data_IF_563649073118
#
_entry.id   IF_563649073118
#
_cell.length_a   1.000
_cell.length_b   1.000
_cell.length_c   1.000
_cell.angle_alpha   90.00
_cell.angle_beta   90.00
_cell.angle_gamma   90.00
#
_symmetry.space_group_name_H-M   'P 1'
#
loop_
_entity.id
_entity.type
_entity.pdbx_description
1 polymer ?
#
# COMPACT_ATOMS: atom_id res chain seq x y z
N UNK A 1 18.99 -4.00 38.03
CA UNK A 1 20.19 -4.08 37.13
C UNK A 1 19.97 -5.45 35.67
N UNK A 2 20.24 -5.40 34.99
CA UNK A 2 19.89 -5.48 33.69
C UNK A 2 20.54 -7.42 33.01
N UNK A 3 19.98 -8.02 32.70
CA UNK A 3 20.48 -8.29 31.55
C UNK A 3 19.41 -8.92 30.69
N UNK A 4 19.35 -8.31 29.42
CA UNK A 4 18.39 -8.65 27.65
C UNK A 4 19.23 -9.45 27.30
N UNK A 5 18.39 -10.52 26.69
CA UNK A 5 18.06 -11.49 25.35
C UNK A 5 17.06 -11.91 24.75
N UNK A 6 15.98 -10.91 24.15
CA UNK A 6 16.68 -10.77 22.65
C UNK A 6 16.56 -11.95 21.85
N UNK A 7 15.03 -12.12 21.41
CA UNK A 7 14.93 -13.01 20.17
C UNK A 7 13.34 -13.44 19.63
N UNK A 8 12.73 -12.37 19.29
CA UNK A 8 10.97 -12.03 18.85
C UNK A 8 10.97 -13.18 17.95
N UNK A 9 10.79 -14.83 17.68
CA UNK A 9 10.04 -15.47 16.88
C UNK A 9 8.83 -15.37 17.17
N UNK A 10 8.21 -13.97 16.40
CA UNK A 10 6.78 -13.27 16.44
C UNK A 10 6.40 -14.68 15.29
N UNK A 11 5.68 -15.95 15.86
CA UNK A 11 5.12 -16.69 14.96
C UNK A 11 3.59 -16.04 14.35
N UNK A 12 3.33 -16.59 13.25
CA UNK A 12 2.12 -16.00 12.34
C UNK A 12 0.86 -16.84 12.62
N UNK A 13 0.37 -16.48 13.50
CA UNK A 13 -1.34 -16.77 13.67
C UNK A 13 -2.56 -15.92 13.25
N UNK A 14 -3.10 -16.24 11.96
CA UNK A 14 -3.92 -15.40 11.44
C UNK A 14 -5.07 -15.66 12.22
N UNK A 15 -5.42 -14.75 13.36
CA UNK A 15 -6.63 -14.63 12.85
C UNK A 15 -7.20 -13.24 12.42
N UNK A 16 -8.01 -13.11 11.74
CA UNK A 16 -8.37 -12.20 11.05
C UNK A 16 -9.06 -10.68 12.03
N UNK A 17 -8.61 -10.60 12.84
CA UNK A 17 -9.16 -9.42 14.07
C UNK A 17 -9.21 -8.45 13.15
N UNK A 18 -10.35 -7.58 13.05
CA UNK A 18 -11.49 -6.60 12.37
C UNK A 18 -10.18 -5.00 13.27
N UNK A 19 -9.29 -4.92 12.87
CA UNK A 19 -8.77 -4.16 13.99
C UNK A 19 -9.38 -2.41 13.15
N UNK A 20 -9.98 -2.37 14.83
CA UNK A 20 -10.88 -1.65 14.24
C UNK A 20 -9.75 0.11 14.68
N UNK A 21 -9.41 0.73 13.51
CA UNK A 21 -8.77 2.08 13.87
C UNK A 21 -9.22 3.43 14.11
N UNK A 22 -10.39 3.41 13.83
CA UNK A 22 -10.87 4.36 13.91
C UNK A 22 -11.30 5.21 15.93
N UNK A 23 -10.87 4.23 16.52
CA UNK A 23 -11.24 4.15 17.95
C UNK A 23 -9.79 4.80 18.87
N UNK A 24 -8.75 4.32 18.23
CA UNK A 24 -7.43 4.40 18.07
C UNK A 24 -6.98 6.02 18.96
N UNK A 25 -6.52 5.88 20.18
CA UNK A 25 -6.44 7.43 20.30
C UNK A 25 -4.65 7.80 20.28
N UNK A 26 -3.79 7.23 19.51
CA UNK A 26 -2.67 7.44 18.70
C UNK A 26 -2.20 7.94 17.54
N UNK A 27 -3.34 8.49 17.10
CA UNK A 27 -3.91 9.67 16.18
C UNK A 27 -3.76 8.14 14.87
N UNK A 28 -3.62 7.26 14.35
CA UNK A 28 -3.89 5.88 13.76
C UNK A 28 -5.29 5.24 13.43
N UNK A 29 -5.58 6.37 12.87
CA UNK A 29 -7.11 6.10 12.46
C UNK A 29 -7.98 5.20 11.39
N UNK A 30 -6.86 5.00 10.63
CA UNK A 30 -7.44 4.62 8.77
C UNK A 30 -6.36 3.31 8.72
N UNK A 31 -7.29 2.15 8.73
CA UNK A 31 -7.29 1.16 8.39
C UNK A 31 -6.90 0.56 7.46
N UNK A 32 -5.49 0.52 6.78
CA UNK A 32 -4.69 -0.14 4.94
C UNK A 32 -4.59 -1.65 5.53
N UNK A 33 -4.61 -1.70 4.27
CA UNK A 33 -4.13 -3.36 3.54
C UNK A 33 -2.64 -3.42 4.16
N UNK A 34 -2.19 -4.24 4.07
CA UNK A 34 -0.18 -4.72 4.49
C UNK A 34 0.02 -6.03 3.89
N UNK A 35 0.39 -6.39 2.85
CA UNK A 35 1.02 -7.89 2.49
C UNK A 35 1.84 -7.14 1.34
N UNK A 36 2.49 -8.29 0.50
CA UNK A 36 3.12 -8.21 -0.53
C UNK A 36 2.63 -9.12 -1.56
N UNK A 37 2.07 -9.16 -2.50
CA UNK A 37 1.62 -10.23 -3.46
C UNK A 37 2.91 -10.47 -4.45
N UNK A 38 3.35 -11.71 -4.66
CA UNK A 38 3.64 -12.21 -5.84
C UNK A 38 2.99 -12.18 -7.52
N UNK A 39 3.57 -12.01 -9.07
CA UNK A 39 3.00 -12.78 -10.08
C UNK A 39 2.09 -11.39 -9.55
N UNK A 40 2.34 -10.16 -9.63
CA UNK A 40 1.34 -9.01 -9.60
C UNK A 40 -0.39 -9.45 -8.96
N UNK A 41 -0.19 -10.43 -8.13
CA UNK A 41 -1.54 -11.10 -7.35
C UNK A 41 -1.59 -9.79 -5.84
N UNK A 42 -2.87 -9.36 -6.34
CA UNK A 42 -4.00 -8.22 -5.54
C UNK A 42 -3.86 -8.87 -4.06
N UNK A 43 -3.02 -9.22 -3.43
CA UNK A 43 -3.05 -9.09 -1.70
C UNK A 43 -4.04 -8.40 -0.93
N UNK A 44 -5.07 -9.20 0.21
CA UNK A 44 -6.27 -8.32 0.96
C UNK A 44 -5.86 -8.99 2.06
N UNK A 45 -4.26 -9.38 2.37
CA UNK A 45 -4.21 -9.53 3.74
C UNK A 45 -3.21 -8.71 4.33
N UNK A 46 -3.17 -9.06 5.79
CA UNK A 46 -2.73 -8.26 7.28
C UNK A 46 -3.11 -6.60 7.35
N UNK A 47 -3.58 -6.55 8.44
CA UNK A 47 -4.30 -5.30 8.67
C UNK A 47 -3.37 -4.27 9.65
N UNK A 48 -3.14 -3.50 9.30
CA UNK A 48 -2.57 -2.13 10.13
C UNK A 48 -3.32 -0.71 10.52
N UNK A 49 -3.06 -0.16 11.27
CA UNK A 49 -4.00 1.23 11.66
C UNK A 49 -2.51 2.46 11.17
N UNK A 50 -3.24 3.35 10.71
CA UNK A 50 -2.26 4.39 9.97
C UNK A 50 -2.84 5.57 10.15
N UNK A 51 -1.58 6.93 10.47
CA UNK A 51 -1.85 8.23 10.63
C UNK A 51 -1.34 9.21 9.53
N UNK A 52 -1.38 8.47 8.80
CA UNK A 52 -1.09 9.27 7.18
C UNK A 52 -2.14 8.99 6.15
N UNK A 53 -1.55 8.22 5.22
CA UNK A 53 -1.91 7.97 3.68
C UNK A 53 -1.96 6.07 3.78
N UNK A 54 -2.78 5.45 3.17
CA UNK A 54 -2.34 4.09 2.44
C UNK A 54 -1.59 4.22 1.38
N UNK A 55 -1.29 2.75 1.10
CA UNK A 55 -0.48 2.66 -0.43
C UNK A 55 -0.94 1.46 -0.51
N UNK A 56 -0.25 1.46 -2.32
CA UNK A 56 -0.34 0.09 -3.14
C UNK A 56 0.85 0.88 -4.43
N UNK A 57 1.93 -0.35 -4.07
CA UNK A 57 2.85 0.32 -4.96
C UNK A 57 2.72 -1.01 -5.62
N UNK A 58 3.09 -0.67 -7.00
CA UNK A 58 3.33 -1.64 -8.51
C UNK A 58 4.24 -1.79 -9.02
N UNK A 59 5.43 -2.64 -8.42
CA UNK A 59 6.52 -3.27 -9.26
C UNK A 59 7.14 -4.02 -10.31
N UNK A 60 6.98 -3.49 -11.28
CA UNK A 60 6.43 -4.22 -12.71
C UNK A 60 8.08 -5.00 -13.26
N UNK A 61 9.17 -4.85 -12.35
CA UNK A 61 10.27 -4.80 -12.55
C UNK A 61 10.58 -6.53 -11.58
N UNK A 62 10.13 -6.24 -11.00
CA UNK A 62 9.99 -7.66 -10.28
C UNK A 62 8.66 -8.49 -10.24
N UNK A 63 7.43 -7.98 -10.42
CA UNK A 63 6.27 -8.67 -10.79
C UNK A 63 5.78 -8.56 -9.21
N UNK A 64 5.84 -7.80 -8.75
CA UNK A 64 4.82 -6.95 -7.34
C UNK A 64 3.91 -6.58 -7.34
N UNK A 65 2.94 -6.54 -6.10
CA UNK A 65 2.46 -5.75 -5.17
C UNK A 65 2.68 -5.84 -3.85
N UNK A 66 2.78 -4.30 -3.73
CA UNK A 66 2.90 -4.28 -2.20
C UNK A 66 2.04 -3.12 -1.66
N UNK A 67 1.37 -3.79 -0.60
CA UNK A 67 0.43 -2.83 0.24
C UNK A 67 0.79 -2.20 1.38
N UNK A 68 0.43 -1.05 2.00
CA UNK A 68 0.93 -0.79 3.42
C UNK A 68 0.34 0.92 3.74
N UNK A 69 0.91 1.25 4.30
CA UNK A 69 0.94 2.51 4.95
C UNK A 69 2.08 3.68 5.48
N UNK A 70 1.48 4.79 5.03
CA UNK A 70 3.06 5.66 5.11
C UNK A 70 2.11 7.25 6.58
N UNK A 71 3.39 7.55 7.36
CA UNK A 71 2.76 8.68 8.41
C UNK A 71 2.69 9.72 7.86
N UNK A 72 3.06 9.90 6.38
CA UNK A 72 2.80 11.25 5.17
C UNK A 72 1.81 11.21 4.75
N UNK A 73 1.00 12.61 5.15
CA UNK A 73 -0.55 12.95 4.67
C UNK A 73 -0.32 13.16 3.03
N UNK A 74 -0.47 11.49 2.46
CA UNK A 74 -0.09 11.89 0.75
C UNK A 74 -1.56 12.61 -0.02
N UNK A 75 -1.58 13.32 -0.95
CA UNK A 75 -2.90 13.92 -1.65
C UNK A 75 -3.92 12.44 -1.83
N UNK A 76 -5.11 12.40 -1.65
CA UNK A 76 -5.65 11.15 -1.76
C UNK A 76 -5.73 11.06 -3.32
N UNK A 77 -6.24 9.58 -3.84
CA UNK A 77 -5.68 9.43 -5.49
C UNK A 77 -4.33 9.96 -5.85
N UNK A 78 -3.21 10.30 -5.16
CA UNK A 78 -2.16 10.61 -6.79
C UNK A 78 -0.96 9.80 -6.01
N UNK A 79 -0.16 9.41 -7.73
CA UNK A 79 0.84 8.46 -7.72
C UNK A 79 1.81 9.33 -7.50
N UNK A 80 2.88 8.62 -6.97
CA UNK A 80 4.20 8.83 -6.91
C UNK A 80 5.39 7.54 -6.99
N UNK A 81 6.55 7.21 -7.96
CA UNK A 81 7.37 6.52 -7.88
C UNK A 81 8.14 6.83 -6.49
N UNK A 82 8.53 5.52 -6.04
CA UNK A 82 9.21 5.11 -4.42
C UNK A 82 9.94 3.94 -4.63
N UNK A 83 11.26 3.59 -3.70
CA UNK A 83 11.26 2.76 -3.35
C UNK A 83 11.28 2.20 -2.17
N UNK A 84 10.79 1.07 -1.12
CA UNK A 84 10.89 0.54 -0.26
C UNK A 84 11.59 0.49 0.13
N UNK A 85 12.52 0.30 1.39
CA UNK A 85 13.41 0.41 2.34
C UNK A 85 13.05 -1.32 2.89
N UNK A 86 12.72 -2.65 1.78
CA UNK A 86 12.35 -3.52 2.02
C UNK A 86 13.50 -4.48 0.48
N UNK A 87 14.49 -5.69 1.09
CA UNK A 87 15.22 -6.17 -0.50
C UNK A 87 14.69 -7.65 -0.58
N UNK A 88 14.54 -7.79 -1.82
CA UNK A 88 14.02 -9.20 -2.45
C UNK A 88 15.60 -9.77 -2.60
N UNK A 89 15.49 -11.03 -1.46
CA UNK A 89 16.91 -11.87 -1.23
C UNK A 89 16.89 -12.73 -2.72
N UNK A 90 16.09 -12.84 -3.32
CA UNK A 90 15.67 -13.55 -4.71
C UNK A 90 16.09 -13.14 -6.17
N UNK A 91 16.66 -11.64 -6.13
CA UNK A 91 17.01 -11.04 -7.31
C UNK A 91 18.36 -9.80 -6.73
N UNK A 92 19.04 -10.28 -6.09
CA UNK A 92 20.24 -9.57 -5.92
C UNK A 92 20.69 -9.17 -4.67
N UNK A 93 19.55 -8.84 -3.70
CA UNK A 93 19.07 -7.99 -2.62
C UNK A 93 18.55 -6.84 -3.47
N UNK A 94 17.81 -6.68 -4.10
CA UNK A 94 17.50 -5.37 -5.41
C UNK A 94 16.14 -5.07 -4.19
N UNK A 95 16.09 -3.36 -4.04
CA UNK A 95 14.67 -3.10 -3.91
C UNK A 95 13.57 -2.63 -4.34
N UNK A 96 12.26 -3.27 -3.43
CA UNK A 96 11.16 -2.99 -4.19
C UNK A 96 11.10 -1.59 -4.90
N UNK A 97 10.83 -0.98 -5.85
CA UNK A 97 10.52 0.15 -6.87
C UNK A 97 9.69 0.02 -7.45
N UNK A 98 8.58 1.26 -7.50
CA UNK A 98 7.66 1.36 -8.61
C UNK A 98 6.45 2.22 -8.32
N UNK A 99 5.24 2.74 -8.88
CA UNK A 99 4.23 3.37 -8.87
C UNK A 99 3.64 3.46 -7.80
N UNK A 100 3.40 4.04 -6.79
CA UNK A 100 3.07 4.15 -5.63
C UNK A 100 1.72 4.67 -5.93
N UNK A 101 0.76 4.37 -5.62
CA UNK A 101 -0.78 5.14 -5.46
C UNK A 101 -1.17 5.08 -4.01
N UNK A 102 -1.74 6.09 -3.49
CA UNK A 102 -2.32 6.85 -2.26
C UNK A 102 -3.28 7.03 -2.00
N UNK A 103 -3.61 6.45 -1.10
CA UNK A 103 -5.38 6.84 -0.62
C UNK A 103 -5.35 7.16 0.63
N UNK A 104 -6.24 7.76 1.18
CA UNK A 104 -6.97 8.24 2.61
C UNK A 104 -8.67 8.41 2.47
N UNK A 105 -9.30 8.63 3.48
CA UNK A 105 -10.58 8.56 3.71
C UNK A 105 -11.60 7.94 3.90
N UNK A 106 -11.18 6.44 3.06
CA UNK A 106 -11.95 5.41 3.51
C UNK A 106 -11.01 4.40 3.66
N UNK A 107 -11.63 3.18 4.81
CA UNK A 107 -11.07 2.05 5.26
C UNK A 107 -10.75 1.34 4.22
N UNK A 108 -9.09 0.27 3.86
CA UNK A 108 -8.74 -0.21 2.90
C UNK A 108 -8.83 0.13 1.97
N UNK A 109 -8.57 1.63 1.60
CA UNK A 109 -8.82 2.29 0.13
C UNK A 109 -7.68 1.50 -0.57
N UNK A 110 -6.96 1.26 -0.06
CA UNK A 110 -5.57 0.28 -0.97
C UNK A 110 -6.03 -1.36 -1.62
N UNK A 111 -7.49 -1.47 -1.56
CA UNK A 111 -7.42 -2.53 -2.01
C UNK A 111 -7.49 -2.66 -3.94
N UNK A 112 -8.24 -1.00 -4.01
CA UNK A 112 -8.25 -0.97 -5.63
C UNK A 112 -7.84 -2.04 -6.66
N UNK A 113 -8.18 -2.74 -7.37
CA UNK A 113 -7.98 -3.25 -8.36
C UNK A 113 -7.24 -2.56 -9.44
N UNK A 114 -5.84 -2.57 -9.93
CA UNK A 114 -5.19 -2.05 -11.03
C UNK A 114 -6.06 -1.54 -12.18
N UNK A 115 -6.67 -2.26 -12.64
CA UNK A 115 -8.28 -1.72 -13.74
C UNK A 115 -8.42 -0.27 -13.49
N UNK A 116 -8.90 0.24 -12.22
CA UNK A 116 -9.98 1.41 -11.73
C UNK A 116 -8.98 2.90 -12.20
N UNK A 117 -7.84 2.61 -12.03
CA UNK A 117 -6.94 3.72 -12.11
C UNK A 117 -6.56 4.47 -13.66
N UNK A 118 -7.83 3.92 -14.64
CA UNK A 118 -7.38 4.53 -15.66
C UNK A 118 -8.96 5.62 -16.23
N UNK A 119 -9.33 5.43 -15.31
CA UNK A 119 -10.92 6.12 -15.49
C UNK A 119 -10.37 7.89 -15.67
N UNK A 120 -9.61 8.41 -15.98
CA UNK A 120 -9.78 9.93 -15.87
C UNK A 120 -8.91 10.65 -16.72
N UNK A 121 -8.34 9.68 -18.19
CA UNK A 121 -7.97 10.67 -19.34
C UNK A 121 -8.56 9.81 -20.67
N UNK A 122 -9.43 10.71 -20.88
CA UNK A 122 -10.29 10.94 -22.27
C UNK A 122 -11.54 11.02 -22.57
N UNK A 123 -11.80 12.30 -22.08
CA UNK A 123 -12.80 13.08 -22.68
C UNK A 123 -12.35 14.77 -23.19
N UNK A 124 -11.43 14.23 -24.56
CA UNK A 124 -11.02 15.62 -25.35
C UNK A 124 -12.16 16.06 -26.16
N UNK A 125 -13.19 16.53 -26.40
CA UNK A 125 -14.12 16.94 -27.29
C UNK A 125 -13.30 17.27 -28.45
N UNK A 126 -12.76 16.25 -28.83
CA UNK A 126 -12.19 16.58 -30.46
C UNK A 126 -13.44 16.55 -31.59
N UNK A 127 -14.07 17.82 -31.33
CA UNK A 127 -15.69 17.94 -32.24
C UNK A 127 -15.76 19.58 -32.05
N UNK A 128 -14.13 20.27 -32.78
CA UNK A 128 -14.17 21.24 -33.48
C UNK A 128 -12.91 21.37 -34.51
N UNK A 129 -13.55 20.30 -35.04
CA UNK A 129 -12.73 20.25 -36.62
C UNK A 129 -13.60 20.09 -37.50
N UNK A 130 -15.03 20.13 -37.15
CA UNK A 130 -15.88 20.20 -38.38
C UNK A 130 -17.01 21.39 -38.34
N UNK A 131 -16.09 22.76 -38.52
CA UNK A 131 -17.10 24.63 -38.48
C UNK A 131 -15.94 24.83 -39.53
#
# INVERSE_FOLDING_TARGET
MNHKNSSYLASVSGELHQRNCSTNTDGRTLSCYTCMGRDMENCMHGLTCCSGSCFKLVDEEHDMIVKGCTSDDEEDASMKVRTLDMTLYWVNNEKVKGQSYFCKGTEFCNDSSMLSFISSIAVVPVLRLFL
#
